data_IF_721779098274
#
_entry.id   IF_721779098274
#
_cell.length_a   1.000
_cell.length_b   1.000
_cell.length_c   1.000
_cell.angle_alpha   90.00
_cell.angle_beta   90.00
_cell.angle_gamma   90.00
#
_symmetry.space_group_name_H-M   'P 1'
#
loop_
_entity.id
_entity.type
_entity.pdbx_description
1 polymer ?
#
# COMPACT_ATOMS: atom_id res chain seq x y z
N UNK A 1 37.14 -3.31 -49.13
CA UNK A 1 36.82 -2.14 -48.13
C UNK A 1 35.11 -2.27 -48.54
N UNK A 2 34.45 -3.14 -47.65
CA UNK A 2 32.95 -3.41 -47.90
C UNK A 2 32.24 -3.22 -46.88
N UNK A 3 32.21 -2.18 -46.49
CA UNK A 3 31.73 -2.25 -44.63
C UNK A 3 31.07 -0.22 -44.76
N UNK A 4 29.92 -0.52 -45.19
CA UNK A 4 29.09 1.25 -45.36
C UNK A 4 27.42 0.68 -46.07
N UNK A 5 27.32 0.04 -46.72
CA UNK A 5 26.01 -0.49 -46.81
C UNK A 5 25.33 -0.67 -46.10
N UNK A 6 25.50 -2.02 -45.55
CA UNK A 6 24.27 -2.33 -44.11
C UNK A 6 24.16 -1.57 -43.34
N UNK A 7 25.02 -0.80 -43.22
CA UNK A 7 24.98 -0.35 -41.15
C UNK A 7 23.92 1.09 -41.97
N UNK A 8 23.87 1.78 -43.05
CA UNK A 8 22.56 2.92 -42.82
C UNK A 8 21.39 2.28 -43.42
N UNK A 9 21.00 1.09 -43.16
CA UNK A 9 19.81 0.19 -43.34
C UNK A 9 19.11 0.59 -41.98
N UNK A 10 20.35 -0.47 -40.94
CA UNK A 10 19.63 -0.17 -39.98
C UNK A 10 19.27 0.63 -39.03
N UNK A 11 19.86 1.88 -39.50
CA UNK A 11 19.41 3.17 -38.61
C UNK A 11 18.14 3.96 -38.91
N UNK A 12 17.80 3.13 -40.48
CA UNK A 12 16.19 4.05 -40.92
C UNK A 12 15.57 3.08 -39.98
N UNK A 13 15.46 1.92 -40.13
CA UNK A 13 14.41 0.87 -39.22
C UNK A 13 14.53 1.31 -37.77
N UNK A 14 15.40 1.86 -37.25
CA UNK A 14 15.50 2.03 -35.62
C UNK A 14 14.96 3.70 -35.23
N UNK A 15 15.00 4.35 -36.18
CA UNK A 15 14.53 5.91 -36.13
C UNK A 15 12.61 6.29 -35.96
N UNK A 16 12.53 5.08 -37.15
CA UNK A 16 10.76 5.02 -37.46
C UNK A 16 10.23 4.31 -36.04
N UNK A 17 10.75 3.49 -35.19
CA UNK A 17 9.83 2.88 -33.23
C UNK A 17 9.92 3.63 -32.96
N UNK A 18 10.95 4.73 -32.54
CA UNK A 18 10.45 5.75 -31.59
C UNK A 18 10.11 6.77 -32.05
N UNK A 19 8.51 7.33 -32.53
CA UNK A 19 8.08 8.06 -32.54
C UNK A 19 6.84 8.09 -32.21
N UNK A 20 6.10 6.83 -31.74
CA UNK A 20 4.75 6.57 -31.13
C UNK A 20 4.81 6.69 -29.93
N UNK A 21 5.43 8.02 -28.88
CA UNK A 21 4.88 8.46 -27.99
C UNK A 21 3.56 8.75 -27.51
N UNK A 22 2.66 8.23 -27.34
CA UNK A 22 1.56 8.67 -27.50
C UNK A 22 1.43 9.45 -26.05
N UNK A 23 1.04 10.83 -25.80
CA UNK A 23 0.92 11.34 -24.82
C UNK A 23 -0.54 11.25 -24.29
N UNK A 24 -0.45 10.05 -23.20
CA UNK A 24 -1.73 9.98 -22.59
C UNK A 24 -2.18 11.13 -21.88
N UNK A 25 -3.23 11.84 -21.66
CA UNK A 25 -3.45 13.03 -21.22
C UNK A 25 -4.67 12.77 -19.95
N UNK A 26 -4.13 12.48 -18.71
CA UNK A 26 -4.86 11.66 -18.04
C UNK A 26 -5.88 12.92 -17.43
N UNK A 27 -6.75 12.85 -18.25
CA UNK A 27 -8.18 13.35 -17.84
C UNK A 27 -9.01 12.76 -16.20
N UNK A 28 -8.28 13.69 -15.42
CA UNK A 28 -8.91 13.18 -13.65
C UNK A 28 -10.45 13.19 -13.96
N UNK A 29 -11.35 12.32 -13.94
CA UNK A 29 -12.59 12.00 -13.51
C UNK A 29 -12.35 11.85 -12.26
N UNK A 30 -12.41 12.76 -11.44
CA UNK A 30 -13.02 12.65 -10.23
C UNK A 30 -13.92 12.09 -9.98
N UNK A 31 -13.77 10.75 -9.60
CA UNK A 31 -14.83 10.10 -9.57
C UNK A 31 -15.38 10.13 -8.00
N UNK A 32 -16.10 10.90 -7.30
CA UNK A 32 -16.56 10.48 -6.04
C UNK A 32 -17.26 8.67 -5.57
N UNK A 33 -15.95 8.29 -5.04
CA UNK A 33 -16.80 6.92 -4.67
C UNK A 33 -17.37 7.12 -3.58
N UNK A 34 -18.76 6.94 -3.61
CA UNK A 34 -19.75 6.78 -2.38
C UNK A 34 -19.36 5.37 -2.25
N UNK A 35 -18.61 5.28 -0.73
CA UNK A 35 -18.30 3.79 0.06
C UNK A 35 -19.32 3.45 0.40
N UNK A 36 -20.33 3.13 -0.06
CA UNK A 36 -21.70 3.10 0.93
C UNK A 36 -21.77 1.32 1.71
N UNK A 37 -20.52 0.89 2.36
CA UNK A 37 -20.23 -0.38 3.07
C UNK A 37 -19.04 0.19 3.31
N UNK A 38 -18.36 1.03 4.39
CA UNK A 38 -16.88 0.88 4.81
C UNK A 38 -17.08 0.10 5.55
N UNK A 39 -16.80 -1.32 5.89
CA UNK A 39 -16.47 -2.31 6.72
C UNK A 39 -14.77 -1.42 7.37
N UNK A 40 -14.40 -1.77 8.55
CA UNK A 40 -13.30 -1.18 8.93
C UNK A 40 -12.25 -2.41 8.67
N UNK A 41 -11.33 -2.49 8.02
CA UNK A 41 -10.37 -3.24 7.93
C UNK A 41 -8.89 -2.77 7.52
N UNK A 42 -7.76 -3.73 7.62
CA UNK A 42 -6.75 -3.55 7.67
C UNK A 42 -5.74 -3.57 6.40
N UNK A 43 -5.12 -2.68 5.79
CA UNK A 43 -4.40 -3.16 4.23
C UNK A 43 -2.92 -3.67 4.52
N UNK A 44 -2.76 -4.74 3.42
CA UNK A 44 -1.09 -4.81 3.63
C UNK A 44 -0.92 -5.40 2.31
N UNK A 45 -0.31 -5.38 1.25
CA UNK A 45 0.22 -5.44 0.27
C UNK A 45 -1.22 -5.28 -0.63
N UNK A 46 -1.86 -4.56 -1.26
CA UNK A 46 -3.20 -4.18 -1.84
C UNK A 46 -4.09 -5.41 -1.24
N UNK A 47 -4.02 -6.30 -0.26
CA UNK A 47 -4.85 -7.29 0.46
C UNK A 47 -5.32 -6.33 1.49
N UNK A 48 -7.08 -6.65 1.79
CA UNK A 48 -8.09 -6.07 2.81
C UNK A 48 -7.80 -7.51 3.40
N UNK A 49 -7.53 -6.76 4.84
CA UNK A 49 -7.87 -8.26 6.04
C UNK A 49 -9.00 -7.59 7.13
N UNK A 50 -9.79 -8.23 7.60
CA UNK A 50 -10.98 -8.13 8.62
C UNK A 50 -10.19 -8.26 10.15
N UNK A 51 -10.91 -7.78 11.05
CA UNK A 51 -10.43 -8.12 12.27
C UNK A 51 -10.19 -9.40 13.01
N UNK A 52 -9.65 -9.57 13.61
CA UNK A 52 -8.76 -10.87 13.93
C UNK A 52 -7.56 -11.19 12.92
N UNK A 53 -7.68 -10.67 11.86
CA UNK A 53 -6.29 -11.17 11.07
C UNK A 53 -4.92 -10.85 11.43
N UNK A 54 -4.12 -12.59 11.59
CA UNK A 54 -2.28 -12.29 11.89
C UNK A 54 -1.72 -12.20 11.06
N UNK A 55 -0.75 -11.67 10.70
CA UNK A 55 0.35 -11.01 9.90
C UNK A 55 1.69 -10.79 10.35
N UNK A 56 2.77 -11.32 9.81
CA UNK A 56 4.25 -11.59 10.18
C UNK A 56 5.02 -10.29 9.15
N UNK A 57 5.17 -9.21 10.05
CA UNK A 57 6.11 -8.09 9.17
C UNK A 57 7.23 -7.94 9.76
N UNK A 58 8.70 -7.84 9.60
CA UNK A 58 9.88 -7.89 9.95
C UNK A 58 10.03 -8.68 11.53
N UNK A 59 9.28 -9.83 11.61
CA UNK A 59 9.56 -10.48 12.69
C UNK A 59 9.23 -10.67 13.93
N UNK A 60 7.87 -9.86 13.76
CA UNK A 60 6.79 -9.62 14.82
C UNK A 60 5.71 -9.67 13.97
N UNK A 61 5.03 -10.41 14.83
CA UNK A 61 3.67 -10.76 14.93
C UNK A 61 2.66 -9.53 15.15
N UNK A 62 1.68 -9.24 13.86
CA UNK A 62 0.59 -7.94 14.02
C UNK A 62 -0.56 -8.84 13.68
N UNK A 63 -1.71 -8.11 14.63
CA UNK A 63 -2.90 -8.36 14.55
C UNK A 63 -3.66 -7.39 13.97
N UNK A 64 -4.73 -7.59 13.19
CA UNK A 64 -5.64 -6.54 12.59
C UNK A 64 -6.90 -6.29 13.61
N UNK A 65 -6.88 -5.13 14.56
CA UNK A 65 -7.66 -4.75 16.09
C UNK A 65 -7.77 -3.33 15.79
N UNK A 66 -8.69 -3.12 16.53
CA UNK A 66 -9.61 -1.42 17.29
C UNK A 66 -7.82 -0.74 17.69
N UNK A 67 -7.79 0.35 17.21
CA UNK A 67 -6.98 1.20 17.83
C UNK A 67 -6.49 1.04 19.24
N UNK A 68 -7.82 1.31 19.86
CA UNK A 68 -7.88 1.34 21.32
C UNK A 68 -9.10 0.28 21.81
N UNK A 69 -8.67 -0.10 22.56
CA UNK A 69 -9.24 -1.52 23.76
C UNK A 69 -10.57 -1.17 23.64
N UNK A 70 -10.96 -0.17 24.38
CA UNK A 70 -12.57 0.59 24.66
C UNK A 70 -13.24 1.34 23.61
N UNK A 71 -12.70 1.13 22.30
CA UNK A 71 -13.55 1.79 21.26
C UNK A 71 -14.39 0.71 20.37
N UNK A 72 -15.69 0.00 19.89
CA UNK A 72 -16.91 -0.79 19.45
C UNK A 72 -16.48 -1.14 18.07
N UNK A 73 -16.02 0.77 17.88
CA UNK A 73 -16.35 1.57 16.18
C UNK A 73 -15.58 2.00 15.96
N UNK A 74 -14.01 1.42 16.34
CA UNK A 74 -13.13 2.49 15.75
C UNK A 74 -12.23 2.17 14.51
N UNK A 75 -11.51 2.44 13.77
CA UNK A 75 -10.39 2.33 13.06
C UNK A 75 -10.15 1.01 13.35
N UNK A 76 -9.89 0.45 11.88
CA UNK A 76 -8.74 -0.99 12.31
C UNK A 76 -7.86 -0.93 12.04
N UNK A 77 -6.34 -1.08 12.83
CA UNK A 77 -5.44 -0.97 12.63
C UNK A 77 -4.37 -1.94 13.10
N UNK A 78 -3.31 -2.60 11.98
CA UNK A 78 -2.09 -3.18 12.38
C UNK A 78 -1.69 -2.97 14.34
N UNK A 79 -1.79 -3.60 14.97
CA UNK A 79 -0.96 -3.99 16.36
C UNK A 79 0.00 -4.86 16.45
N UNK A 80 0.71 -4.85 17.40
CA UNK A 80 1.90 -5.85 17.23
C UNK A 80 0.85 -6.61 18.26
N UNK A 81 1.00 -7.88 18.09
CA UNK A 81 0.83 -9.68 19.00
C UNK A 81 1.57 -10.06 19.79
N UNK A 82 1.33 -10.77 20.55
CA UNK A 82 2.47 -12.02 21.61
C UNK A 82 2.59 -13.10 20.64
N UNK A 83 3.38 -14.06 21.16
CA UNK A 83 3.38 -15.14 20.26
C UNK A 83 2.76 -16.24 20.01
N UNK A 84 1.30 -15.67 21.12
CA UNK A 84 0.06 -16.54 20.70
C UNK A 84 -0.45 -16.12 20.29
N UNK A 85 -0.10 -14.66 19.35
CA UNK A 85 -1.66 -14.15 18.43
C UNK A 85 -2.35 -13.08 19.10
N UNK A 86 -2.28 -12.80 20.40
CA UNK A 86 -2.78 -11.79 21.26
C UNK A 86 -2.51 -10.10 21.17
N UNK A 87 -3.36 -9.31 20.95
CA UNK A 87 -3.21 -8.17 20.94
C UNK A 87 -2.76 -7.44 22.29
N UNK A 88 -1.20 -6.83 22.31
CA UNK A 88 -0.83 -6.11 23.38
C UNK A 88 -1.60 -4.98 23.56
N UNK A 89 -1.65 -4.79 24.93
CA UNK A 89 -2.50 -4.00 25.69
C UNK A 89 -2.00 -2.78 25.11
N UNK A 90 -2.85 -1.31 24.90
CA UNK A 90 -2.19 -0.25 24.88
C UNK A 90 -1.70 0.64 26.16
N UNK A 91 -0.88 0.88 26.21
CA UNK A 91 0.06 1.11 27.82
C UNK A 91 0.24 2.81 27.50
N UNK A 92 -0.55 3.43 27.73
CA UNK A 92 -0.77 5.04 27.78
C UNK A 92 0.70 5.56 28.49
N UNK A 93 1.44 6.35 27.69
CA UNK A 93 3.01 7.06 28.23
C UNK A 93 2.09 7.82 29.40
N UNK A 94 2.57 7.58 30.94
CA UNK A 94 2.80 8.73 31.54
C UNK A 94 3.26 9.83 31.54
N UNK A 95 2.47 10.60 31.26
CA UNK A 95 3.30 12.39 31.63
C UNK A 95 3.61 12.52 32.76
N UNK A 96 4.83 13.11 33.46
CA UNK A 96 4.72 13.62 34.52
C UNK A 96 4.82 15.49 34.58
N UNK A 97 3.33 15.61 35.03
CA UNK A 97 3.59 16.72 35.26
C UNK A 97 4.25 17.41 36.19
N UNK A 98 4.77 18.53 35.77
CA UNK A 98 5.42 19.84 36.77
C UNK A 98 4.61 20.73 37.32
N UNK A 99 4.02 20.51 38.40
CA UNK A 99 4.13 21.66 39.20
C UNK A 99 4.57 23.18 39.18
#
# INVERSE_FOLDING_TARGET
MTYNKFSFICLFFVSTFYLQISSANPSSNKTNLFLENVSPVCWYKNDKYSEGALLVMADKLFICASKFDNQTNAQLVWRMADDNGHVIPYKSKKSIRIN
#
